data_IF_535284387272
#
_entry.id   IF_535284387272
#
_cell.length_a   1.000
_cell.length_b   1.000
_cell.length_c   1.000
_cell.angle_alpha   90.00
_cell.angle_beta   90.00
_cell.angle_gamma   90.00
#
_symmetry.space_group_name_H-M   'P 1'
#
loop_
_entity.id
_entity.type
_entity.pdbx_description
1 polymer ?
#
# COMPACT_ATOMS: atom_id res chain seq x y z
N UNK A 1 19.93 -6.10 -5.93
CA UNK A 1 19.87 -7.04 -7.22
C UNK A 1 18.03 -7.66 -7.44
N UNK A 2 17.25 -7.49 -7.51
CA UNK A 2 16.07 -8.07 -7.68
C UNK A 2 16.12 -8.75 -9.01
N UNK A 3 16.12 -9.94 -8.94
CA UNK A 3 16.15 -10.98 -9.85
C UNK A 3 14.28 -10.96 -9.92
N UNK A 4 14.04 -10.83 -11.53
CA UNK A 4 12.12 -10.14 -11.65
C UNK A 4 11.23 -12.17 -11.24
N UNK A 5 12.01 -12.99 -10.99
CA UNK A 5 11.34 -14.42 -10.80
C UNK A 5 11.70 -14.65 -9.07
N UNK A 6 12.12 -14.05 -8.46
CA UNK A 6 12.04 -13.51 -6.72
C UNK A 6 11.17 -12.09 -6.50
N UNK A 7 10.34 -11.96 -6.64
CA UNK A 7 9.78 -11.04 -5.19
C UNK A 7 10.02 -11.50 -4.04
N UNK A 8 10.85 -10.39 -3.34
CA UNK A 8 10.96 -10.66 -1.61
C UNK A 8 9.56 -10.71 -1.34
N UNK A 9 9.14 -11.80 -1.34
CA UNK A 9 7.79 -12.32 -1.07
C UNK A 9 6.96 -11.42 0.22
N UNK A 10 6.22 -10.55 -0.60
CA UNK A 10 4.84 -10.08 0.33
C UNK A 10 3.92 -11.00 0.60
N UNK A 11 4.31 -12.74 1.06
CA UNK A 11 3.45 -13.72 1.15
C UNK A 11 3.84 -13.84 2.42
N UNK A 12 4.84 -13.25 3.28
CA UNK A 12 4.86 -13.60 4.84
C UNK A 12 3.59 -12.74 5.44
N UNK A 13 3.05 -13.02 6.32
CA UNK A 13 2.61 -12.61 7.60
C UNK A 13 2.37 -11.43 8.12
N UNK A 14 3.29 -10.33 7.63
CA UNK A 14 3.81 -9.33 8.17
C UNK A 14 3.45 -7.95 6.87
N UNK A 15 3.66 -8.64 5.86
CA UNK A 15 3.40 -7.60 4.69
C UNK A 15 2.28 -7.70 4.39
N UNK A 16 1.74 -6.52 3.60
CA UNK A 16 0.34 -6.39 2.91
C UNK A 16 0.54 -5.64 2.01
N UNK A 17 -0.27 -5.79 0.55
CA UNK A 17 0.31 -5.41 -0.35
C UNK A 17 -1.36 -4.94 -1.05
N UNK A 18 -1.01 -4.20 -2.40
CA UNK A 18 -2.01 -4.03 -3.55
C UNK A 18 -1.42 -4.31 -4.73
N UNK A 19 -1.35 -5.07 -5.36
CA UNK A 19 -0.48 -5.34 -6.57
C UNK A 19 -1.37 -5.25 -7.96
N UNK A 20 -1.23 -4.13 -8.63
CA UNK A 20 -1.19 -4.00 -10.30
C UNK A 20 -0.25 -4.00 -11.13
N UNK A 21 -0.25 -5.86 -11.60
CA UNK A 21 0.13 -6.33 -13.04
C UNK A 21 -0.50 -5.87 -14.35
N UNK A 22 0.00 -5.11 -15.16
CA UNK A 22 -0.23 -4.60 -16.17
C UNK A 22 0.27 -5.22 -18.03
N UNK A 23 1.44 -5.89 -17.90
CA UNK A 23 2.33 -6.82 -18.74
C UNK A 23 2.03 -8.10 -19.60
N UNK A 24 1.30 -8.58 -19.13
CA UNK A 24 0.30 -9.73 -19.79
C UNK A 24 -0.77 -9.85 -19.60
N UNK A 25 -1.33 -9.78 -18.67
CA UNK A 25 -2.59 -9.98 -17.44
C UNK A 25 -2.64 -8.53 -16.75
N UNK A 26 -3.70 -8.00 -17.12
CA UNK A 26 -4.49 -6.98 -16.20
C UNK A 26 -5.13 -7.35 -15.15
N UNK A 27 -4.44 -7.32 -13.99
CA UNK A 27 -4.85 -7.75 -12.89
C UNK A 27 -4.34 -6.16 -11.46
N UNK A 28 -5.39 -6.88 -11.05
CA UNK A 28 -5.65 -5.13 -9.88
C UNK A 28 -6.01 -6.94 -8.49
N UNK A 29 -4.83 -7.15 -7.76
CA UNK A 29 -4.99 -7.72 -6.16
C UNK A 29 -4.68 -7.39 -5.15
N UNK A 30 -5.17 -7.45 -4.13
CA UNK A 30 -5.05 -7.66 -2.30
C UNK A 30 -4.02 -8.90 -2.32
N UNK A 31 -3.11 -8.90 -1.69
CA UNK A 31 -2.23 -9.70 -1.09
C UNK A 31 -1.98 -9.51 0.29
N UNK A 32 -1.26 -10.83 1.42
CA UNK A 32 -1.24 -11.00 2.17
C UNK A 32 -0.77 -12.49 2.59
N UNK A 33 0.09 -12.89 3.46
CA UNK A 33 0.26 -14.26 4.18
C UNK A 33 0.22 -15.24 2.90
N UNK A 34 0.74 -15.49 1.49
CA UNK A 34 0.44 -15.91 0.47
C UNK A 34 -0.82 -16.36 -0.30
N UNK A 35 -1.49 -15.65 0.32
CA UNK A 35 -2.93 -15.32 0.03
C UNK A 35 -2.86 -14.19 -1.18
N UNK A 36 -3.75 -14.48 -2.11
CA UNK A 36 -4.30 -13.47 -3.05
C UNK A 36 -5.50 -13.02 -3.78
N UNK A 37 -6.38 -12.09 -3.26
CA UNK A 37 -7.67 -11.68 -3.71
C UNK A 37 -7.55 -10.70 -4.87
N UNK A 38 -7.91 -11.15 -6.14
CA UNK A 38 -8.73 -10.17 -6.89
C UNK A 38 -9.46 -9.47 -6.74
N UNK A 39 -9.59 -8.26 -7.22
CA UNK A 39 -9.95 -7.02 -6.66
C UNK A 39 -11.58 -7.16 -8.34
N UNK A 40 -12.23 -7.08 -8.04
CA UNK A 40 -12.87 -7.24 -9.82
C UNK A 40 -13.65 -5.43 -9.83
N UNK A 41 -12.23 -4.56 -9.71
CA UNK A 41 -12.69 -3.15 -9.77
C UNK A 41 -11.59 -2.53 -11.20
N UNK A 42 -11.69 -1.59 -11.54
CA UNK A 42 -10.89 -0.63 -12.20
C UNK A 42 -9.76 -0.19 -10.68
N UNK A 43 -8.25 -0.38 -11.77
CA UNK A 43 -7.47 0.79 -10.76
C UNK A 43 -7.72 2.17 -10.93
N UNK A 44 -7.40 2.74 -9.43
CA UNK A 44 -7.77 4.18 -10.17
C UNK A 44 -6.33 4.39 -9.88
N UNK A 45 -6.71 6.45 -10.45
CA UNK A 45 -5.67 6.54 -11.00
C UNK A 45 -4.11 7.09 -9.89
N UNK A 46 -4.99 6.60 -8.72
CA UNK A 46 -4.75 7.07 -6.86
C UNK A 46 -5.01 6.83 -6.15
N UNK A 47 -4.47 5.98 -5.22
CA UNK A 47 -4.76 5.01 -4.30
C UNK A 47 -4.11 5.71 -3.16
N UNK A 48 -5.60 6.00 -1.99
CA UNK A 48 -4.59 6.54 -0.49
C UNK A 48 -4.91 5.38 0.06
N UNK A 49 -4.02 5.13 1.40
CA UNK A 49 -3.98 4.11 2.40
C UNK A 49 -4.31 4.93 3.79
N UNK A 50 -4.62 4.42 4.20
CA UNK A 50 -5.77 4.27 5.76
C UNK A 50 -4.92 3.34 6.53
N UNK A 51 -5.10 3.85 7.63
CA UNK A 51 -3.95 3.02 8.76
C UNK A 51 -4.39 3.11 10.04
N UNK A 52 -5.21 2.37 11.13
CA UNK A 52 -5.66 2.21 12.07
C UNK A 52 -4.72 1.35 13.13
N UNK A 53 -3.76 1.86 13.90
CA UNK A 53 -2.81 0.42 14.61
C UNK A 53 -3.88 0.01 15.80
N UNK A 54 -4.90 1.15 16.58
CA UNK A 54 -5.72 0.20 17.58
C UNK A 54 -6.48 -0.24 17.27
N UNK A 55 -7.47 0.28 16.38
CA UNK A 55 -8.71 -0.36 15.40
C UNK A 55 -8.34 -1.48 14.64
N UNK A 56 -7.17 -2.29 14.46
CA UNK A 56 -6.56 -2.86 13.81
C UNK A 56 -6.85 -3.41 12.24
N UNK A 57 -6.89 -1.89 11.46
CA UNK A 57 -7.15 -1.81 10.17
C UNK A 57 -6.47 -1.27 9.21
N UNK A 58 -6.29 -1.84 8.34
CA UNK A 58 -5.22 -1.14 7.08
C UNK A 58 -6.28 -1.41 5.65
N UNK A 59 -6.42 0.01 5.42
CA UNK A 59 -7.60 0.23 4.25
C UNK A 59 -7.16 0.94 3.07
N UNK A 60 -7.02 0.45 1.82
CA UNK A 60 -6.40 0.76 0.59
C UNK A 60 -7.91 1.45 -0.27
N UNK A 61 -8.09 2.81 -0.49
CA UNK A 61 -9.16 3.29 -1.23
C UNK A 61 -9.04 4.07 -2.09
N UNK A 62 -9.50 4.48 -3.26
CA UNK A 62 -10.22 5.16 -4.47
C UNK A 62 -9.68 6.43 -3.88
N UNK A 63 -8.56 7.56 -3.78
CA UNK A 63 -8.76 9.42 -3.62
C UNK A 63 -9.58 10.07 -4.11
N UNK A 64 -10.52 9.43 -5.46
CA UNK A 64 -11.45 10.04 -6.07
C UNK A 64 -12.47 9.98 -5.72
N UNK A 65 -12.75 8.79 -5.51
CA UNK A 65 -14.50 8.24 -5.08
C UNK A 65 -14.41 7.99 -3.32
N UNK A 66 -13.47 8.03 -3.02
CA UNK A 66 -13.31 8.02 -1.34
C UNK A 66 -13.92 6.48 -1.14
N UNK A 67 -14.14 5.39 -1.95
CA UNK A 67 -14.35 4.05 -1.78
C UNK A 67 -13.56 3.24 -1.69
N UNK A 68 -13.72 2.55 -0.50
CA UNK A 68 -12.53 1.23 0.03
C UNK A 68 -12.28 0.46 -1.08
N UNK A 69 -11.21 -0.25 -1.55
CA UNK A 69 -10.54 -1.13 -2.60
C UNK A 69 -10.78 -2.27 -1.88
N UNK A 70 -10.04 -2.29 -0.66
CA UNK A 70 -10.04 -3.36 0.20
C UNK A 70 -9.26 -3.20 1.79
N UNK A 71 -9.98 -4.09 2.65
CA UNK A 71 -9.65 -3.48 3.68
C UNK A 71 -8.99 -4.96 4.77
N UNK A 72 -7.69 -5.11 5.23
CA UNK A 72 -7.36 -5.69 5.71
C UNK A 72 -7.53 -5.82 6.97
N UNK A 73 -7.81 -6.66 8.20
CA UNK A 73 -8.58 -6.58 9.35
C UNK A 73 -7.24 -7.61 10.52
N UNK A 74 -6.81 -6.95 10.92
CA UNK A 74 -5.78 -7.61 12.10
C UNK A 74 -5.51 -7.20 13.53
N UNK A 75 -5.02 -7.87 14.57
CA UNK A 75 -4.26 -7.08 15.38
C UNK A 75 -2.83 -6.29 15.21
N UNK A 76 -2.46 -5.41 14.88
CA UNK A 76 -0.93 -4.91 14.62
C UNK A 76 -0.42 -5.14 15.94
N UNK A 77 0.78 -5.67 15.84
CA UNK A 77 1.83 -5.62 17.11
C UNK A 77 3.02 -4.65 17.06
N UNK A 78 2.80 -3.92 15.79
CA UNK A 78 4.25 -2.88 15.45
C UNK A 78 3.92 -2.20 14.56
N UNK A 79 4.20 -0.91 14.37
CA UNK A 79 3.92 -0.16 13.19
C UNK A 79 4.38 -0.66 11.93
N UNK A 80 3.73 -0.29 11.18
CA UNK A 80 3.83 -0.77 9.67
C UNK A 80 5.26 0.32 8.66
N UNK A 81 5.87 0.10 8.31
CA UNK A 81 6.28 1.00 7.41
C UNK A 81 6.00 0.26 5.25
N UNK A 82 5.70 1.64 5.38
CA UNK A 82 5.58 1.93 3.70
C UNK A 82 6.49 1.58 2.83
N UNK A 83 6.10 0.61 2.13
CA UNK A 83 7.00 0.25 0.95
C UNK A 83 6.34 0.06 -0.20
N UNK A 84 7.34 0.46 -1.63
CA UNK A 84 6.69 0.42 -2.51
C UNK A 84 7.56 -0.24 -3.46
N UNK A 85 6.95 -1.00 -4.59
CA UNK A 85 7.99 -1.93 -5.63
C UNK A 85 7.29 -1.34 -7.01
N UNK A 86 8.14 -0.26 -8.23
CA UNK A 86 7.78 -0.56 -9.38
C UNK A 86 8.73 -1.02 -10.14
N UNK A 87 8.31 -2.07 -11.43
CA UNK A 87 8.64 -2.49 -12.10
C UNK A 87 9.01 -1.92 -13.52
N UNK A 88 7.94 -1.11 -14.03
CA UNK A 88 8.10 0.20 -14.85
C UNK A 88 7.97 1.33 -14.56
N UNK A 89 7.99 2.86 -15.38
CA UNK A 89 7.67 3.57 -14.83
C UNK A 89 8.21 4.79 -13.66
N UNK A 90 7.14 5.79 -12.99
CA UNK A 90 7.59 6.41 -11.69
C UNK A 90 6.46 6.49 -11.05
N UNK A 91 6.44 6.75 -9.48
CA UNK A 91 5.21 6.44 -8.68
C UNK A 91 5.76 7.89 -7.81
N UNK A 92 4.37 9.10 -7.50
CA UNK A 92 4.85 10.20 -6.79
C UNK A 92 3.75 9.82 -5.59
N UNK A 93 4.18 10.17 -4.24
CA UNK A 93 3.82 9.86 -3.18
C UNK A 93 3.43 11.36 -2.31
N UNK A 94 1.93 11.11 -1.57
CA UNK A 94 2.29 12.66 -0.94
C UNK A 94 1.65 12.43 0.27
N UNK A 95 2.58 12.29 1.50
CA UNK A 95 2.00 12.51 2.76
C UNK A 95 1.17 13.64 3.47
N UNK A 96 0.35 13.29 4.31
CA UNK A 96 -0.33 14.44 4.73
C UNK A 96 0.47 15.28 5.83
N UNK A 97 1.43 14.84 5.83
CA UNK A 97 2.57 15.30 7.00
C UNK A 97 2.99 17.00 6.56
N UNK A 98 2.73 18.36 6.73
CA UNK A 98 2.93 19.53 6.66
C UNK A 98 4.55 19.33 7.11
N UNK A 99 5.16 19.48 6.52
CA UNK A 99 6.87 19.79 7.15
C UNK A 99 6.95 21.13 8.32
N UNK A 100 7.35 20.77 9.59
CA UNK A 100 7.54 21.95 10.62
C UNK A 100 8.42 23.12 9.68
N UNK A 101 8.00 24.43 9.46
CA UNK A 101 8.46 25.81 8.65
C UNK A 101 8.67 26.01 10.03
N UNK A 102 10.23 25.88 10.42
CA UNK A 102 11.02 26.32 11.34
C UNK A 102 11.41 25.55 12.46
N UNK A 103 13.04 25.02 12.93
CA UNK A 103 13.04 24.26 13.92
C UNK A 103 12.99 25.70 14.93
N UNK A 104 12.36 25.97 16.07
CA UNK A 104 12.13 26.63 16.86
C UNK A 104 13.61 26.68 17.25
N UNK A 105 14.17 27.74 17.66
CA UNK A 105 15.40 28.56 18.23
C UNK A 105 15.04 28.53 19.63
N UNK A 106 15.71 27.80 20.67
CA UNK A 106 16.08 28.02 22.07
C UNK A 106 16.26 29.60 22.21
N UNK A 107 15.32 30.24 23.10
CA UNK A 107 15.42 31.37 23.95
C UNK A 107 16.74 31.31 24.75
#
# INVERSE_FOLDING_TARGET
>A
MFNSNNSVSLLTNINWCIHVNNWMQYTFAAKHNNETKTLDILVPDRIGVYYNFDGGQLTFYSTISNVPLHTFRMKFTQPLLLAFMIWYGGLAGSTGLQVPKHPALPI
#
